data_IF_743099193082
#
_entry.id   IF_743099193082
#
_cell.length_a   1.000
_cell.length_b   1.000
_cell.length_c   1.000
_cell.angle_alpha   90.00
_cell.angle_beta   90.00
_cell.angle_gamma   90.00
#
_symmetry.space_group_name_H-M   'P 1'
#
loop_
_entity.id
_entity.type
_entity.pdbx_description
1 polymer ?
#
# COMPACT_ATOMS: atom_id res chain seq x y z
N UNK A 1 9.59 -5.42 3.13
CA UNK A 1 9.09 -4.05 3.06
C UNK A 1 7.14 -4.34 3.10
N UNK A 2 6.96 -5.13 1.80
CA UNK A 2 5.78 -5.49 1.19
C UNK A 2 5.17 -6.32 2.31
N UNK A 3 5.75 -6.97 3.53
CA UNK A 3 4.65 -7.80 4.44
C UNK A 3 3.88 -7.05 5.05
N UNK A 4 5.17 -5.39 6.16
CA UNK A 4 4.66 -4.83 7.08
C UNK A 4 3.51 -4.18 5.59
N UNK A 5 3.79 -3.88 4.70
CA UNK A 5 2.29 -2.60 4.14
C UNK A 5 0.72 -3.37 4.54
N UNK A 6 1.19 -4.93 3.89
CA UNK A 6 -0.06 -6.00 4.11
C UNK A 6 -0.87 -6.04 5.37
N UNK A 7 0.38 -6.36 6.45
CA UNK A 7 -0.08 -6.30 7.65
C UNK A 7 -0.54 -4.97 7.92
N UNK A 8 0.01 -4.07 7.78
CA UNK A 8 -0.70 -2.58 8.06
C UNK A 8 -1.95 -2.40 7.68
N UNK A 9 -2.34 -3.22 6.42
CA UNK A 9 -3.96 -3.48 5.82
C UNK A 9 -4.63 -3.92 6.76
N UNK A 10 -3.89 -5.15 7.39
CA UNK A 10 -5.16 -6.44 7.82
C UNK A 10 -4.90 -5.90 9.29
N UNK A 11 -4.17 -5.52 10.07
CA UNK A 11 -4.30 -5.08 11.26
C UNK A 11 -4.61 -3.55 11.53
N UNK A 12 -4.52 -2.58 10.98
CA UNK A 12 -4.72 -1.31 11.08
C UNK A 12 -3.20 -1.01 11.96
N UNK A 13 -2.36 -1.47 12.40
CA UNK A 13 -1.32 -1.05 13.22
C UNK A 13 0.01 0.15 12.15
N UNK A 14 -0.13 1.39 13.25
CA UNK A 14 0.73 2.51 11.89
C UNK A 14 2.32 1.77 11.90
N UNK A 15 2.55 1.02 13.08
CA UNK A 15 3.90 0.57 13.08
C UNK A 15 4.21 -0.34 11.62
N UNK A 16 3.63 -1.01 11.51
CA UNK A 16 3.52 -1.84 10.15
C UNK A 16 3.32 -1.24 9.33
N UNK A 17 3.03 0.20 8.73
CA UNK A 17 3.48 0.81 7.70
C UNK A 17 4.57 1.88 8.35
N UNK A 18 5.22 2.18 9.32
CA UNK A 18 5.98 2.58 9.32
C UNK A 18 7.39 2.21 8.80
N UNK A 19 7.17 0.68 9.15
CA UNK A 19 8.22 -0.37 8.83
C UNK A 19 8.59 -0.39 7.52
N UNK A 20 7.23 -0.10 6.47
CA UNK A 20 7.41 -0.33 4.72
C UNK A 20 7.62 0.44 4.44
N UNK A 21 7.23 1.64 4.76
CA UNK A 21 7.55 3.05 3.92
C UNK A 21 8.59 3.97 3.95
N UNK A 22 9.53 4.38 3.66
CA UNK A 22 10.76 5.27 3.97
C UNK A 22 9.92 6.40 4.29
N UNK A 23 10.46 7.23 5.17
CA UNK A 23 9.87 8.19 5.71
C UNK A 23 9.67 9.70 4.72
N UNK A 24 10.49 9.52 3.76
CA UNK A 24 10.15 10.69 2.35
C UNK A 24 8.36 9.71 1.01
N UNK A 25 8.79 8.79 1.49
CA UNK A 25 7.68 8.06 0.55
C UNK A 25 6.62 8.81 0.36
N UNK A 26 5.99 8.80 -1.09
CA UNK A 26 4.67 9.26 -1.31
C UNK A 26 4.18 8.47 -1.97
N UNK A 27 2.58 8.58 -2.02
CA UNK A 27 1.61 8.12 -2.25
C UNK A 27 1.07 9.30 -3.47
N UNK A 28 0.03 8.46 -4.62
CA UNK A 28 -0.22 9.30 -5.88
C UNK A 28 -1.12 8.51 -6.35
N UNK A 29 -2.59 9.33 -6.97
CA UNK A 29 -3.43 8.24 -7.62
C UNK A 29 -4.54 9.60 -8.48
N UNK A 30 -5.04 9.13 -9.01
CA UNK A 30 -6.35 9.96 -9.91
C UNK A 30 -7.59 9.69 -9.06
N UNK A 31 -8.36 10.95 -8.32
CA UNK A 31 -9.70 10.53 -7.74
C UNK A 31 -9.98 11.69 -8.59
N UNK A 32 -11.44 10.96 -9.63
CA UNK A 32 -12.07 11.92 -9.96
C UNK A 32 -12.11 12.62 -11.08
N UNK A 33 -10.43 12.06 -11.65
CA UNK A 33 -10.29 12.69 -12.86
C UNK A 33 -9.13 13.96 -12.31
N UNK A 34 -8.80 14.06 -10.84
CA UNK A 34 -8.47 14.73 -10.35
C UNK A 34 -6.71 13.88 -9.85
N UNK A 35 -5.88 14.55 -9.87
CA UNK A 35 -4.20 14.61 -9.33
C UNK A 35 -4.45 14.33 -7.76
N UNK A 36 -3.74 13.24 -7.17
CA UNK A 36 -4.50 13.53 -5.63
C UNK A 36 -3.14 13.14 -5.01
N UNK A 37 -2.33 13.39 -3.75
CA UNK A 37 -0.85 12.94 -3.08
C UNK A 37 -1.03 12.76 -1.80
N UNK A 38 -0.41 11.99 -1.53
CA UNK A 38 -0.32 12.09 -0.11
C UNK A 38 1.15 11.78 0.64
N UNK A 39 1.41 12.38 1.82
CA UNK A 39 2.70 11.85 2.67
C UNK A 39 2.61 10.59 3.15
N UNK A 40 3.51 10.10 3.59
CA UNK A 40 4.06 8.81 4.48
C UNK A 40 3.47 8.89 5.45
N UNK A 41 3.80 10.10 6.26
CA UNK A 41 3.40 10.62 7.91
C UNK A 41 1.99 10.68 7.50
N UNK A 42 1.15 11.32 6.51
CA UNK A 42 -0.83 11.17 6.38
C UNK A 42 -1.27 10.08 6.12
N UNK A 43 -0.01 9.41 5.42
CA UNK A 43 -0.93 7.80 5.42
C UNK A 43 -1.07 6.99 6.72
N UNK A 44 -0.02 7.02 7.16
CA UNK A 44 0.53 6.77 8.57
C UNK A 44 -0.42 7.11 9.32
N UNK A 45 -0.77 8.52 9.58
CA UNK A 45 -1.97 8.68 10.63
C UNK A 45 -3.22 8.41 10.35
N UNK A 46 -3.69 8.02 8.98
CA UNK A 46 -4.88 7.54 8.82
C UNK A 46 -5.23 5.98 9.35
N UNK A 47 -4.13 5.18 10.20
CA UNK A 47 -3.90 3.84 10.46
C UNK A 47 -5.09 4.07 11.27
N UNK A 48 -5.89 2.95 11.85
CA UNK A 48 -7.16 3.24 12.72
C UNK A 48 -6.73 2.31 13.76
N UNK A 49 -5.59 1.73 14.28
CA UNK A 49 -5.22 1.19 15.40
C UNK A 49 -5.69 -0.07 15.57
N UNK A 50 -6.78 -1.19 14.56
CA UNK A 50 -7.01 -2.03 14.85
C UNK A 50 -8.15 -2.96 13.21
N UNK A 51 -7.99 -4.14 12.86
CA UNK A 51 -8.06 -4.69 12.20
C UNK A 51 -9.47 -3.79 11.25
N UNK A 52 -9.67 -3.86 9.80
CA UNK A 52 -11.08 -3.66 9.57
C UNK A 52 -12.30 -4.55 10.11
N UNK A 53 -13.43 -4.32 10.03
CA UNK A 53 -14.58 -4.68 10.29
C UNK A 53 -14.63 -6.03 9.73
N UNK A 54 -14.50 -5.75 8.64
CA UNK A 54 -14.43 -6.69 7.27
C UNK A 54 -13.31 -7.11 6.88
N UNK A 55 -12.38 -7.65 8.01
CA UNK A 55 -11.33 -8.22 7.48
C UNK A 55 -11.54 -9.41 6.73
N UNK A 56 -12.10 -10.61 7.48
CA UNK A 56 -12.05 -11.95 7.23
C UNK A 56 -12.60 -11.94 5.29
N UNK A 57 -13.59 -10.99 4.95
CA UNK A 57 -13.46 -10.81 3.46
C UNK A 57 -12.88 -10.26 2.82
N UNK A 58 -11.69 -9.60 2.94
CA UNK A 58 -11.06 -9.44 2.46
C UNK A 58 -9.83 -10.09 1.93
N UNK A 59 -9.06 -10.28 0.58
CA UNK A 59 -8.26 -10.60 0.29
C UNK A 59 -6.58 -9.74 -0.21
N UNK A 60 -5.25 -9.99 0.12
CA UNK A 60 -4.23 -9.21 -0.05
C UNK A 60 -3.24 -10.31 -1.24
N UNK A 61 -2.79 -9.86 -2.14
CA UNK A 61 -1.88 -10.58 -2.81
C UNK A 61 -0.16 -9.85 -3.57
N UNK A 62 0.60 -10.14 -3.83
CA UNK A 62 1.63 -9.49 -4.40
C UNK A 62 1.68 -10.29 -5.46
N UNK A 63 1.48 -9.95 -6.67
CA UNK A 63 1.43 -10.38 -8.09
C UNK A 63 2.67 -10.22 -8.80
N UNK A 64 3.52 -9.82 -8.43
CA UNK A 64 4.87 -9.48 -9.26
C UNK A 64 5.99 -8.65 -8.51
N UNK A 65 7.07 -8.58 -8.46
CA UNK A 65 8.34 -8.25 -7.67
C UNK A 65 9.24 -8.31 -8.76
N UNK A 66 10.23 -7.03 -9.35
CA UNK A 66 11.03 -6.96 -9.75
C UNK A 66 12.43 -6.22 -9.44
N UNK A 67 13.35 -6.86 -9.31
CA UNK A 67 14.60 -6.27 -8.54
C UNK A 67 15.85 -6.54 -9.51
N UNK A 68 16.58 -5.06 -9.52
CA UNK A 68 17.29 -4.81 -10.17
C UNK A 68 18.84 -4.14 -9.00
N UNK A 69 19.39 -4.45 -8.18
CA UNK A 69 20.43 -4.09 -7.94
C UNK A 69 19.70 -3.56 -6.38
N UNK A 70 19.80 -1.85 -6.45
CA UNK A 70 19.10 -2.02 -4.93
C UNK A 70 17.60 -0.95 -5.11
N UNK A 71 17.28 -1.51 -6.52
CA UNK A 71 16.10 -0.95 -7.03
C UNK A 71 14.72 -1.91 -7.14
N UNK A 72 13.44 -1.77 -7.07
CA UNK A 72 12.31 -2.55 -7.26
C UNK A 72 11.12 -2.33 -7.69
N UNK A 73 10.30 -2.50 -8.23
CA UNK A 73 9.24 -2.66 -8.10
C UNK A 73 8.38 -3.90 -8.16
N UNK A 74 6.81 -3.78 -7.22
CA UNK A 74 6.07 -4.24 -7.39
C UNK A 74 4.50 -4.56 -7.28
N UNK A 75 3.44 -5.13 -7.83
CA UNK A 75 2.44 -5.17 -8.36
C UNK A 75 1.40 -5.64 -7.36
N UNK A 76 0.89 -4.96 -6.19
CA UNK A 76 -0.09 -5.40 -5.22
C UNK A 76 -1.16 -5.35 -5.31
N UNK A 77 -2.46 -6.60 -5.34
CA UNK A 77 -3.90 -6.56 -5.33
C UNK A 77 -4.33 -6.45 -4.41
N UNK A 78 -5.51 -5.62 -3.55
CA UNK A 78 -6.04 -5.83 -2.16
C UNK A 78 -7.41 -5.88 -2.41
N UNK A 79 -7.86 -7.16 -2.80
CA UNK A 79 -9.74 -7.13 -3.35
C UNK A 79 -10.14 -7.75 -2.00
N UNK A 80 -11.07 -6.09 -1.53
CA UNK A 80 -11.64 -6.14 -0.66
C UNK A 80 -13.43 -6.07 -1.22
N UNK A 81 -14.48 -6.03 -0.62
CA UNK A 81 -15.81 -6.54 -0.67
C UNK A 81 -16.56 -5.42 -1.78
N UNK A 82 -15.86 -4.25 -1.80
CA UNK A 82 -16.43 -3.10 -2.47
C UNK A 82 -15.95 -2.70 -3.74
N UNK A 83 -14.96 -2.74 -3.46
CA UNK A 83 -13.52 -1.76 -4.09
C UNK A 83 -12.03 -3.26 -4.34
N UNK A 84 -11.67 -2.97 -5.71
CA UNK A 84 -10.36 -3.58 -6.55
C UNK A 84 -9.55 -2.76 -6.09
N UNK A 85 -8.14 -2.63 -5.05
CA UNK A 85 -6.94 -1.23 -5.34
C UNK A 85 -6.04 -2.72 -6.21
N UNK A 86 -5.74 -1.88 -6.94
CA UNK A 86 -4.25 -2.40 -7.75
C UNK A 86 -3.63 -1.36 -7.49
N UNK A 87 -2.20 -2.03 -6.82
CA UNK A 87 -1.19 -0.72 -6.30
C UNK A 87 0.01 -1.09 -6.95
N UNK A 88 1.06 -0.15 -7.68
CA UNK A 88 1.90 -0.14 -7.74
C UNK A 88 2.94 0.51 -7.11
N UNK A 89 4.09 -0.16 -6.62
CA UNK A 89 5.04 0.46 -5.89
C UNK A 89 6.35 -0.01 -5.73
N UNK A 90 7.32 1.35 -5.60
CA UNK A 90 8.81 1.84 -6.17
C UNK A 90 9.38 1.33 -5.11
N UNK A 91 10.47 0.33 -4.92
CA UNK A 91 11.21 0.32 -3.25
C UNK A 91 12.73 0.45 -3.91
N UNK A 92 13.35 0.95 -2.84
CA UNK A 92 15.01 1.06 -2.47
C UNK A 92 15.38 0.16 -1.74
N UNK A 93 16.72 -0.35 -1.28
CA UNK A 93 17.07 -1.34 -0.73
C UNK A 93 17.80 -0.20 0.19
N UNK A 94 17.57 0.06 1.26
CA UNK A 94 18.73 1.20 2.02
C UNK A 94 19.33 0.38 2.88
N UNK A 95 20.23 1.47 4.19
CA UNK A 95 20.90 0.82 5.06
C UNK A 95 19.96 0.32 6.16
N UNK A 96 18.78 0.07 6.12
CA UNK A 96 17.82 -0.35 7.17
C UNK A 96 16.73 -1.27 6.74
N UNK A 97 17.06 -1.89 5.61
CA UNK A 97 16.41 -2.62 4.34
C UNK A 97 15.83 -2.23 3.34
N UNK A 98 14.99 -2.87 2.85
CA UNK A 98 13.99 -1.65 1.92
C UNK A 98 12.80 -1.51 1.67
N UNK A 99 12.48 -0.40 1.75
CA UNK A 99 11.71 0.66 1.78
C UNK A 99 10.80 0.53 0.37
N UNK A 100 9.39 0.94 1.00
CA UNK A 100 8.70 2.03 -0.18
C UNK A 100 9.11 3.11 -0.13
N UNK A 101 9.24 3.91 -1.69
CA UNK A 101 9.58 5.13 -1.92
C UNK A 101 8.05 5.62 -2.29
N UNK A 102 8.02 5.19 -3.31
CA UNK A 102 6.11 5.31 -3.67
C UNK A 102 5.68 4.26 -3.98
N UNK A 103 4.31 4.75 -4.09
CA UNK A 103 3.21 4.53 -4.28
C UNK A 103 2.07 4.96 -5.15
N UNK A 104 1.93 4.03 -6.67
CA UNK A 104 0.64 4.80 -7.17
C UNK A 104 -0.07 3.76 -7.10
N UNK A 105 -1.74 3.71 -7.33
CA UNK A 105 -3.10 3.12 -7.79
C UNK A 105 -3.91 3.27 -7.96
N UNK A 106 -4.53 2.71 -8.20
CA UNK A 106 -6.03 2.43 -9.31
C UNK A 106 -6.74 1.75 -8.31
N UNK A 107 -8.08 2.60 -7.76
CA UNK A 107 -9.41 1.88 -7.11
C UNK A 107 -10.43 1.61 -8.21
N UNK A 108 -10.68 0.46 -8.37
CA UNK A 108 -11.75 -0.33 -8.97
C UNK A 108 -13.08 -0.26 -8.36
N UNK A 109 -13.89 0.02 -8.42
CA UNK A 109 -15.65 0.09 -7.63
C UNK A 109 -15.91 -1.17 -7.92
N UNK A 110 -16.47 -2.09 -7.17
CA UNK A 110 -17.03 -3.22 -7.48
C UNK A 110 -18.51 -3.42 -7.62
N UNK A 111 -19.23 -3.63 -8.84
CA UNK A 111 -20.70 -3.15 -9.39
C UNK A 111 -21.52 -3.66 -8.87
N UNK A 112 -22.69 -3.47 -7.96
CA UNK A 112 -23.53 -4.30 -7.06
C UNK A 112 -24.23 -4.50 -8.29
N UNK A 113 -24.64 -5.98 -8.26
CA UNK A 113 -26.03 -6.46 -9.35
C UNK A 113 -26.98 -6.62 -8.45
#
# INVERSE_FOLDING_TARGET
ALEHYLAGHATGDPKEFRQSFHDEARLQWIREGQYATRSDDEYVAGASGKPPADEAQRKRSIESIDITGTAASAKIVLDYPTVIFTDYMHLLKTADGWKIVNKTFYAQPKVKQ
#
